data_IF_941510892809
#
_entry.id   IF_941510892809
#
_cell.length_a   1.000
_cell.length_b   1.000
_cell.length_c   1.000
_cell.angle_alpha   90.00
_cell.angle_beta   90.00
_cell.angle_gamma   90.00
#
_symmetry.space_group_name_H-M   'P 1'
#
loop_
_entity.id
_entity.type
_entity.pdbx_description
1 polymer ?
#
# COMPACT_ATOMS: atom_id res chain seq x y z
N UNK A 1 23.60 -51.64 -7.76
CA UNK A 1 23.15 -50.63 -8.34
C UNK A 1 22.06 -49.75 -7.34
N UNK A 2 22.69 -48.69 -6.70
CA UNK A 2 22.21 -47.52 -5.73
C UNK A 2 21.24 -46.49 -6.44
N UNK A 3 20.52 -46.74 -6.41
CA UNK A 3 19.27 -45.16 -7.36
C UNK A 3 19.32 -44.68 -6.42
N UNK A 4 19.94 -42.78 -6.99
CA UNK A 4 20.10 -42.16 -6.14
C UNK A 4 18.95 -41.18 -6.93
N UNK A 5 17.93 -41.01 -5.86
CA UNK A 5 17.24 -40.11 -5.85
C UNK A 5 17.38 -38.64 -5.68
N UNK A 6 17.15 -37.69 -7.01
CA UNK A 6 17.36 -36.51 -6.53
C UNK A 6 16.36 -35.72 -6.22
N UNK A 7 16.14 -35.41 -5.11
CA UNK A 7 14.92 -34.39 -4.79
C UNK A 7 14.87 -32.95 -5.32
N UNK A 8 14.12 -32.54 -6.14
CA UNK A 8 14.70 -31.33 -6.93
C UNK A 8 13.69 -30.63 -6.12
N UNK A 9 14.23 -29.52 -5.06
CA UNK A 9 13.26 -28.96 -4.30
C UNK A 9 12.83 -27.77 -5.49
N UNK A 10 11.47 -27.37 -5.44
CA UNK A 10 11.21 -26.50 -6.07
C UNK A 10 10.95 -25.45 -5.55
N UNK A 11 12.29 -24.24 -5.45
CA UNK A 11 12.19 -22.90 -5.09
C UNK A 11 10.66 -22.18 -5.55
N UNK A 12 9.79 -21.93 -4.80
CA UNK A 12 8.53 -20.48 -5.46
C UNK A 12 9.58 -19.29 -6.07
N UNK A 13 9.98 -19.15 -6.91
CA UNK A 13 10.88 -17.77 -6.79
C UNK A 13 9.31 -17.15 -7.16
N UNK A 14 9.21 -16.22 -6.89
CA UNK A 14 8.32 -15.04 -6.88
C UNK A 14 8.38 -14.17 -8.16
N UNK A 15 8.30 -14.78 -9.24
CA UNK A 15 8.53 -13.85 -10.47
C UNK A 15 7.84 -11.88 -10.44
N UNK A 16 8.76 -11.01 -9.95
CA UNK A 16 7.87 -10.14 -10.33
C UNK A 16 8.38 -9.69 -11.63
N UNK A 17 7.40 -9.18 -12.36
CA UNK A 17 7.65 -9.20 -13.87
C UNK A 17 8.74 -7.89 -13.62
N UNK A 18 10.25 -8.24 -14.77
CA UNK A 18 11.08 -7.20 -15.09
C UNK A 18 10.93 -6.01 -15.28
N UNK A 19 8.96 -5.77 -15.85
CA UNK A 19 8.56 -3.80 -16.08
C UNK A 19 8.58 -3.86 -15.26
N UNK A 20 7.75 -4.99 -13.90
CA UNK A 20 7.34 -3.49 -12.80
C UNK A 20 8.91 -2.96 -11.42
N UNK A 21 10.07 -3.76 -11.83
CA UNK A 21 11.02 -3.86 -11.10
C UNK A 21 11.66 -2.45 -11.47
N UNK A 22 11.82 -2.68 -13.09
CA UNK A 22 12.35 -1.37 -13.49
C UNK A 22 12.27 0.10 -13.46
N UNK A 23 10.90 0.45 -13.02
CA UNK A 23 9.77 1.31 -12.16
C UNK A 23 10.24 1.64 -11.09
N UNK A 24 11.08 1.12 -10.37
CA UNK A 24 11.23 1.67 -9.41
C UNK A 24 12.30 2.88 -8.80
N UNK A 25 12.15 4.24 -7.91
CA UNK A 25 12.59 5.29 -8.24
C UNK A 25 13.99 4.66 -7.30
N UNK A 26 14.52 5.50 -7.21
CA UNK A 26 15.98 5.43 -6.39
C UNK A 26 15.74 5.11 -5.47
N UNK A 27 17.04 4.53 -4.66
CA UNK A 27 16.96 4.23 -3.27
C UNK A 27 17.64 4.41 -2.18
N UNK A 28 17.74 4.82 -1.00
CA UNK A 28 18.90 5.89 0.06
C UNK A 28 18.75 4.81 1.40
N UNK A 29 17.28 3.61 1.47
CA UNK A 29 17.58 2.66 2.08
C UNK A 29 17.63 1.46 1.60
N UNK A 30 17.06 0.48 2.83
CA UNK A 30 17.23 -1.45 2.32
C UNK A 30 16.16 -1.54 1.71
N UNK A 31 16.42 -2.02 0.03
CA UNK A 31 15.58 -2.12 -0.68
C UNK A 31 14.50 -3.98 -0.39
N UNK A 32 13.55 -3.62 -0.25
CA UNK A 32 12.69 -4.53 0.05
C UNK A 32 11.55 -5.13 -1.23
N UNK A 33 11.76 -6.01 -1.33
CA UNK A 33 10.24 -7.00 -1.75
C UNK A 33 9.44 -7.83 -1.64
N UNK A 34 7.86 -7.24 -1.40
CA UNK A 34 6.82 -8.01 -0.95
C UNK A 34 6.17 -8.97 -2.48
N UNK A 35 5.02 -9.84 -2.39
CA UNK A 35 4.37 -10.28 -3.45
C UNK A 35 3.98 -8.97 -4.35
N UNK A 36 3.53 -7.99 -3.55
CA UNK A 36 2.61 -6.49 -4.59
C UNK A 36 3.02 -5.36 -4.56
N UNK A 37 4.32 -5.26 -3.44
CA UNK A 37 4.24 -3.61 -3.84
C UNK A 37 5.86 -3.82 -3.30
N UNK A 38 7.20 -2.81 -3.43
CA UNK A 38 8.75 -2.93 -3.10
C UNK A 38 8.58 -1.04 -2.21
N UNK A 39 9.66 -1.16 -1.41
CA UNK A 39 9.90 -0.24 -0.71
C UNK A 39 11.38 0.41 -0.58
N UNK A 40 11.72 1.02 0.40
CA UNK A 40 13.25 1.12 0.20
C UNK A 40 12.91 1.56 2.26
N UNK A 41 13.63 0.93 2.61
CA UNK A 41 13.16 1.18 4.30
C UNK A 41 14.24 2.09 4.89
N UNK A 42 14.39 2.90 5.22
CA UNK A 42 15.08 4.01 6.06
C UNK A 42 14.99 3.56 7.92
N UNK A 43 16.33 2.85 8.11
CA UNK A 43 16.25 2.28 9.16
C UNK A 43 16.94 3.88 9.99
N UNK A 44 17.47 5.15 10.06
CA UNK A 44 17.45 5.96 10.56
C UNK A 44 16.28 6.77 10.95
N UNK A 45 14.86 6.62 10.40
CA UNK A 45 14.11 7.02 10.44
C UNK A 45 12.57 5.70 10.73
N UNK A 46 13.04 4.81 10.98
CA UNK A 46 12.41 3.44 11.46
C UNK A 46 11.01 3.01 10.44
N UNK A 47 10.64 3.48 9.34
CA UNK A 47 9.73 3.39 8.11
C UNK A 47 10.62 3.58 6.74
N UNK A 48 9.75 3.02 5.68
CA UNK A 48 10.17 3.00 4.21
C UNK A 48 10.02 4.80 4.30
N UNK A 49 11.12 5.28 3.11
CA UNK A 49 11.16 6.24 2.60
C UNK A 49 10.23 6.54 1.48
N UNK A 50 10.06 5.57 0.72
CA UNK A 50 8.59 5.25 -0.42
C UNK A 50 8.51 3.62 -0.21
N UNK A 51 7.27 3.80 -0.49
CA UNK A 51 6.76 2.28 -1.46
C UNK A 51 5.82 2.62 -2.56
N UNK A 52 6.68 1.41 -3.49
CA UNK A 52 6.06 1.55 -4.77
C UNK A 52 4.78 0.60 -5.22
N UNK A 53 4.08 0.85 -5.82
CA UNK A 53 3.25 -0.58 -6.20
C UNK A 53 1.99 -0.29 -7.23
N UNK A 54 1.84 -1.36 -8.02
CA UNK A 54 0.67 -1.15 -9.38
C UNK A 54 -0.82 -1.34 -9.11
N UNK A 55 -1.68 -0.28 -9.53
CA UNK A 55 -3.19 -0.75 -9.54
C UNK A 55 -3.21 -0.78 -10.71
N UNK A 56 -3.91 -2.01 -10.82
CA UNK A 56 -4.33 -2.95 -12.25
C UNK A 56 -5.36 -2.82 -12.47
N UNK A 57 -5.86 -1.98 -13.59
CA UNK A 57 -7.14 -2.14 -13.94
C UNK A 57 -8.12 -2.94 -14.12
N UNK A 58 -7.67 -4.43 -14.15
CA UNK A 58 -7.81 -6.23 -14.35
C UNK A 58 -7.95 -6.58 -13.38
N UNK A 59 -7.65 -6.03 -12.04
CA UNK A 59 -7.95 -6.33 -10.73
C UNK A 59 -9.36 -5.98 -9.78
N UNK A 60 -9.86 -7.03 -9.98
CA UNK A 60 -10.77 -7.21 -8.84
C UNK A 60 -10.73 -6.65 -7.45
N UNK A 61 -10.96 -5.28 -6.95
CA UNK A 61 -10.91 -4.62 -5.58
C UNK A 61 -11.99 -5.49 -4.84
N UNK A 62 -11.78 -5.27 -3.32
CA UNK A 62 -12.82 -5.82 -2.71
C UNK A 62 -13.09 -7.49 -2.64
N UNK A 63 -12.44 -8.04 -3.06
CA UNK A 63 -12.64 -9.54 -3.02
C UNK A 63 -12.14 -10.19 -1.00
N UNK A 64 -11.17 -9.34 -0.63
CA UNK A 64 -10.50 -9.84 0.51
C UNK A 64 -11.13 -8.49 1.26
N UNK A 65 -11.92 -8.61 2.56
CA UNK A 65 -12.06 -8.28 3.92
C UNK A 65 -10.78 -7.30 4.61
N UNK A 66 -11.45 -6.15 5.00
CA UNK A 66 -9.78 -5.77 6.12
C UNK A 66 -9.54 -6.51 6.85
N UNK A 67 -8.40 -7.11 7.05
CA UNK A 67 -8.01 -8.12 8.10
C UNK A 67 -7.58 -7.60 9.58
N UNK A 68 -6.69 -5.91 9.73
CA UNK A 68 -6.18 -5.12 10.59
C UNK A 68 -5.23 -6.28 11.33
N UNK A 69 -4.44 -6.99 10.74
CA UNK A 69 -3.27 -8.07 11.23
C UNK A 69 -1.79 -7.27 11.32
N UNK A 70 -2.06 -5.81 11.45
CA UNK A 70 -0.68 -5.03 12.09
C UNK A 70 0.14 -6.20 12.58
N UNK A 71 1.96 -5.90 12.20
CA UNK A 71 3.23 -6.61 12.65
C UNK A 71 3.81 -6.31 11.72
N UNK A 72 5.41 -6.93 12.61
CA UNK A 72 6.39 -6.22 12.42
C UNK A 72 7.27 -7.06 10.88
N UNK A 73 7.63 -5.94 10.25
CA UNK A 73 8.46 -6.75 8.85
C UNK A 73 9.46 -7.51 9.04
N UNK A 74 9.98 -8.72 9.05
CA UNK A 74 10.66 -9.74 8.98
C UNK A 74 11.81 -9.68 7.97
N UNK A 75 11.21 -9.10 7.02
CA UNK A 75 11.83 -8.76 5.77
C UNK A 75 13.07 -7.92 6.08
N UNK A 76 12.73 -6.40 7.08
CA UNK A 76 13.87 -5.88 7.31
C UNK A 76 14.89 -6.40 7.98
N UNK A 77 16.17 -6.41 7.74
CA UNK A 77 17.14 -6.86 8.35
C UNK A 77 17.52 -6.49 9.64
N UNK A 78 17.62 -5.41 10.54
CA UNK A 78 17.24 -4.74 11.78
C UNK A 78 16.13 -5.19 12.50
N UNK A 79 15.60 -5.35 11.71
CA UNK A 79 13.62 -5.43 12.10
C UNK A 79 13.07 -4.19 11.79
N UNK A 80 11.59 -3.85 11.90
CA UNK A 80 11.01 -2.76 11.73
C UNK A 80 10.64 -2.23 12.75
N UNK A 81 10.02 -1.11 12.71
CA UNK A 81 9.31 -0.46 14.04
C UNK A 81 8.04 -1.59 14.12
N UNK A 82 7.77 -1.36 15.68
CA UNK A 82 6.70 -2.39 16.00
C UNK A 82 5.63 -1.88 16.91
N UNK A 83 3.98 -2.46 16.88
CA UNK A 83 3.09 -2.36 17.68
C UNK A 83 2.66 -1.42 18.38
N UNK A 84 3.83 -1.53 19.47
CA UNK A 84 4.14 -0.74 20.89
C UNK A 84 5.09 0.84 19.97
N UNK A 85 5.56 0.91 19.26
CA UNK A 85 6.24 1.98 19.22
C UNK A 85 4.90 3.09 18.69
N UNK A 86 3.24 2.56 18.27
CA UNK A 86 2.90 3.80 17.55
C UNK A 86 1.17 3.31 18.64
N UNK A 87 1.41 2.74 19.90
CA UNK A 87 0.01 2.87 20.64
C UNK A 87 0.24 3.72 21.89
N UNK A 88 -0.62 4.18 21.57
CA UNK A 88 -1.45 5.42 22.91
C UNK A 88 -0.81 6.61 22.13
N UNK A 89 0.33 6.45 21.33
CA UNK A 89 0.75 8.13 21.14
C UNK A 89 0.50 8.80 20.24
N UNK A 90 -0.66 9.27 19.90
CA UNK A 90 -1.52 10.17 18.67
C UNK A 90 -2.09 9.94 17.45
N UNK A 91 -1.21 8.94 17.15
CA UNK A 91 -0.54 8.83 15.57
C UNK A 91 -1.56 7.84 15.54
N UNK A 92 -2.17 7.47 14.08
CA UNK A 92 -2.84 6.24 13.40
C UNK A 92 -1.35 5.53 12.75
N UNK A 93 -1.60 4.14 12.20
CA UNK A 93 -0.54 3.54 11.92
C UNK A 93 -0.79 3.62 10.06
N UNK A 94 -0.69 4.47 9.79
CA UNK A 94 -0.75 5.20 8.31
C UNK A 94 -0.44 4.18 7.44
N UNK A 95 -1.41 3.52 6.55
CA UNK A 95 -0.78 3.48 5.15
C UNK A 95 0.10 4.20 4.31
N UNK A 96 0.97 3.47 3.96
CA UNK A 96 1.61 3.91 2.84
C UNK A 96 1.04 2.97 1.30
N UNK A 97 0.91 1.94 0.83
CA UNK A 97 0.06 1.45 0.31
C UNK A 97 -1.43 0.50 1.47
N UNK A 98 -2.07 1.67 0.28
CA UNK A 98 -3.73 1.48 1.15
C UNK A 98 -4.27 -0.35 1.06
N UNK A 99 -4.24 -0.71 2.01
CA UNK A 99 -5.45 -1.57 2.05
C UNK A 99 -6.50 -2.14 1.04
N UNK A 100 -7.06 -1.09 0.87
CA UNK A 100 -8.26 -1.19 -0.45
C UNK A 100 -7.89 -1.58 -1.52
N UNK A 101 -6.55 -1.09 -1.95
CA UNK A 101 -5.72 -1.33 -2.92
C UNK A 101 -5.16 -2.53 -3.21
N UNK A 102 -5.27 -3.48 -1.93
CA UNK A 102 -4.67 -4.81 -1.87
C UNK A 102 -6.11 -5.79 -1.33
N UNK A 103 -6.97 -5.08 -1.97
CA UNK A 103 -8.00 -5.90 -1.27
C UNK A 103 -8.38 -6.58 -2.46
N UNK A 104 -7.69 -7.73 -3.48
CA UNK A 104 -8.14 -8.35 -4.25
C UNK A 104 -7.62 -9.84 -4.31
N UNK A 105 -6.45 -9.98 -3.03
CA UNK A 105 -5.29 -10.78 -2.55
C UNK A 105 -5.01 -11.04 -1.03
N UNK A 106 -5.44 -12.23 -0.88
CA UNK A 106 -5.51 -12.24 0.80
C UNK A 106 -3.95 -11.75 1.17
N UNK A 107 -2.98 -12.51 0.27
CA UNK A 107 -1.58 -12.01 0.60
C UNK A 107 -1.16 -10.76 0.29
N UNK A 108 -1.97 -10.12 -0.44
CA UNK A 108 -1.56 -8.28 -0.56
C UNK A 108 -2.24 -7.39 0.46
N UNK A 109 -3.58 -8.10 0.62
CA UNK A 109 -4.13 -7.68 2.42
C UNK A 109 -3.22 -7.71 3.66
N UNK A 110 -2.88 -9.10 3.35
CA UNK A 110 -1.99 -9.22 4.47
C UNK A 110 -0.91 -8.33 4.90
N UNK A 111 0.10 -8.12 3.71
CA UNK A 111 1.23 -7.80 3.73
C UNK A 111 1.08 -6.10 3.86
N UNK A 112 0.25 -5.75 3.57
CA UNK A 112 -0.10 -4.23 3.52
C UNK A 112 -0.44 -3.36 5.14
N UNK A 113 -0.40 -4.62 5.75
CA UNK A 113 -0.16 -4.51 7.00
C UNK A 113 0.63 -4.52 7.85
N UNK A 114 1.84 -4.91 7.56
CA UNK A 114 3.44 -4.84 7.69
C UNK A 114 3.54 -3.37 8.34
N UNK A 115 4.61 -3.26 9.57
CA UNK A 115 4.78 -1.78 10.11
C UNK A 115 5.98 -1.28 9.10
N UNK A 116 6.61 -1.65 8.06
CA UNK A 116 7.68 -1.32 7.65
C UNK A 116 6.61 -0.32 5.94
N UNK A 117 5.11 -0.69 6.11
CA UNK A 117 4.27 -0.05 5.34
C UNK A 117 3.63 0.82 5.98
N UNK A 118 3.79 1.51 7.09
CA UNK A 118 3.19 2.33 8.45
C UNK A 118 4.15 3.20 8.40
N UNK A 119 3.67 4.79 8.29
CA UNK A 119 3.90 5.70 9.24
C UNK A 119 2.95 6.33 10.07
N UNK A 120 3.75 7.24 10.97
CA UNK A 120 2.86 8.29 12.00
C UNK A 120 2.21 8.85 11.25
N UNK A 121 0.47 9.13 11.44
CA UNK A 121 -0.01 9.89 10.50
C UNK A 121 -1.19 10.45 11.61
N UNK A 122 -0.87 11.59 11.83
CA UNK A 122 -2.38 12.33 12.18
C UNK A 122 -3.61 11.97 11.66
N UNK A 123 -4.71 11.52 13.21
CA UNK A 123 -6.18 11.09 12.67
C UNK A 123 -6.91 11.73 11.33
N UNK A 124 -6.91 12.97 11.55
CA UNK A 124 -7.43 13.77 10.95
C UNK A 124 -7.02 14.05 9.30
N UNK A 125 -5.89 13.64 8.93
CA UNK A 125 -5.09 13.51 8.29
C UNK A 125 -5.00 12.07 7.11
N UNK A 126 -5.09 11.33 7.87
CA UNK A 126 -4.91 9.56 7.78
C UNK A 126 -6.51 9.63 7.35
N UNK A 127 -7.64 9.65 7.91
CA UNK A 127 -8.95 9.30 7.77
C UNK A 127 -9.64 10.74 7.07
N UNK A 128 -9.20 11.32 6.69
CA UNK A 128 -9.84 12.99 6.07
C UNK A 128 -9.39 13.01 4.53
N UNK A 129 -8.01 13.95 4.06
CA UNK A 129 -7.61 14.00 2.96
C UNK A 129 -7.04 13.22 2.30
N UNK A 130 -5.77 12.25 3.01
CA UNK A 130 -5.65 11.13 2.50
C UNK A 130 -6.48 10.53 1.95
N UNK A 131 -7.12 9.45 3.07
CA UNK A 131 -7.88 8.79 2.00
C UNK A 131 -8.97 9.15 1.17
N UNK A 132 -9.49 10.33 1.00
CA UNK A 132 -9.92 10.84 -0.11
C UNK A 132 -8.76 11.20 -1.52
N UNK A 133 -7.52 11.16 -0.87
CA UNK A 133 -6.87 10.89 -2.32
C UNK A 133 -6.31 9.56 -3.12
N UNK A 134 -6.15 8.99 -1.72
CA UNK A 134 -6.28 7.35 -2.12
C UNK A 134 -7.12 6.79 -2.98
N UNK A 135 -8.78 7.35 -2.38
CA UNK A 135 -9.83 7.09 -3.27
C UNK A 135 -9.75 7.54 -4.53
N UNK A 136 -9.44 9.15 -4.91
CA UNK A 136 -9.11 8.99 -6.32
C UNK A 136 -8.33 8.17 -7.02
N UNK A 137 -7.13 8.67 -6.67
CA UNK A 137 -5.67 7.54 -7.05
C UNK A 137 -6.56 5.79 -7.55
N UNK A 138 -7.08 5.09 -6.82
CA UNK A 138 -8.02 4.40 -6.91
C UNK A 138 -8.54 4.33 -8.17
N UNK A 139 -9.32 5.19 -8.54
CA UNK A 139 -10.51 5.15 -9.31
C UNK A 139 -9.75 5.86 -10.78
N UNK A 140 -8.32 6.15 -10.50
CA UNK A 140 -7.23 5.99 -12.22
C UNK A 140 -7.48 4.93 -12.45
N UNK A 141 -6.38 3.96 -11.57
CA UNK A 141 -6.29 2.83 -11.58
C UNK A 141 -6.86 1.81 -12.09
N UNK A 142 -8.02 1.79 -11.75
CA UNK A 142 -9.44 0.77 -12.00
C UNK A 142 -9.46 0.92 -12.80
N UNK A 143 -9.53 2.83 -13.98
CA UNK A 143 -9.96 2.83 -15.39
C UNK A 143 -8.82 2.63 -16.48
N UNK A 144 -7.45 2.67 -15.97
CA UNK A 144 -6.24 2.46 -16.83
C UNK A 144 -5.23 2.32 -15.41
N UNK A 145 -4.32 1.37 -15.97
CA UNK A 145 -3.10 1.07 -14.89
C UNK A 145 -2.36 1.75 -14.62
N UNK A 146 -2.11 2.32 -13.36
CA UNK A 146 -0.88 2.59 -13.14
C UNK A 146 0.22 2.56 -11.81
N UNK A 147 1.00 3.15 -12.00
CA UNK A 147 2.03 2.85 -11.11
C UNK A 147 1.68 4.31 -10.03
N UNK A 148 1.97 3.84 -8.83
CA UNK A 148 2.71 4.59 -7.67
C UNK A 148 3.15 4.86 -6.73
N UNK A 149 3.93 5.85 -6.19
CA UNK A 149 5.14 5.77 -5.70
C UNK A 149 4.65 6.80 -4.21
N UNK A 150 4.52 6.96 -3.09
CA UNK A 150 4.56 7.29 -1.85
C UNK A 150 4.76 6.87 -0.60
N UNK A 151 5.20 8.20 0.14
CA UNK A 151 5.97 8.10 1.15
C UNK A 151 6.05 9.56 1.47
N UNK A 152 6.85 9.66 3.29
CA UNK A 152 6.94 10.77 3.91
C UNK A 152 7.80 11.36 3.78
N UNK A 153 7.96 12.58 3.71
CA UNK A 153 9.05 13.36 3.70
C UNK A 153 10.11 13.19 4.61
N UNK A 154 10.91 12.52 4.68
CA UNK A 154 12.03 11.97 6.45
C UNK A 154 12.92 13.31 6.46
N UNK A 155 13.36 14.13 5.62
CA UNK A 155 14.86 15.23 5.84
C UNK A 155 14.07 15.82 6.49
N UNK A 156 12.96 16.25 7.44
CA UNK A 156 12.34 17.13 8.20
C UNK A 156 11.60 16.78 9.39
N UNK A 157 12.29 15.18 10.24
CA UNK A 157 11.74 14.73 11.25
C UNK A 157 11.91 15.88 12.23
N UNK A 158 10.53 16.10 12.73
CA UNK A 158 10.98 17.13 14.30
C UNK A 158 10.56 16.63 15.72
N UNK A 159 10.14 15.25 15.25
CA UNK A 159 9.35 14.66 16.47
C UNK A 159 9.47 13.08 16.30
N UNK A 160 9.61 11.93 17.46
CA UNK A 160 9.97 10.64 16.80
C UNK A 160 8.60 10.28 17.92
N UNK A 161 8.33 9.16 17.75
CA UNK A 161 7.39 8.04 18.81
C UNK A 161 8.10 6.63 18.99
N UNK A 162 7.49 6.17 19.69
CA UNK A 162 7.90 4.74 20.34
C UNK A 162 9.77 4.58 20.55
N UNK A 163 9.92 3.57 21.21
CA UNK A 163 11.23 3.12 21.67
C UNK A 163 12.13 2.94 20.30
N UNK A 164 11.93 2.65 19.38
CA UNK A 164 12.61 2.78 18.11
C UNK A 164 12.56 3.55 17.60
N UNK A 165 12.28 4.86 17.80
CA UNK A 165 12.38 6.51 16.99
C UNK A 165 12.08 6.53 16.05
N UNK A 166 10.67 5.82 15.65
CA UNK A 166 9.89 6.56 14.82
C UNK A 166 9.42 7.28 14.19
N UNK A 167 9.97 7.96 13.00
CA UNK A 167 9.69 9.83 12.79
C UNK A 167 8.22 10.09 12.58
N UNK A 168 8.12 11.02 12.90
CA UNK A 168 6.80 11.79 12.55
C UNK A 168 6.95 12.69 11.48
N UNK A 169 6.49 12.27 10.31
CA UNK A 169 6.98 13.19 9.21
C UNK A 169 5.64 14.51 9.21
N UNK A 170 6.59 15.84 8.73
CA UNK A 170 5.52 16.80 8.55
C UNK A 170 4.98 16.86 7.43
N UNK A 171 5.05 15.74 6.29
CA UNK A 171 4.45 16.36 4.94
C UNK A 171 4.23 14.35 4.51
N UNK A 172 3.52 14.29 3.58
CA UNK A 172 3.44 13.14 2.75
C UNK A 172 3.75 13.21 1.40
N UNK A 173 4.04 12.50 0.41
CA UNK A 173 3.47 12.38 -1.01
C UNK A 173 3.40 11.22 -1.53
N UNK A 174 2.41 12.01 -2.83
CA UNK A 174 2.33 10.53 -3.83
C UNK A 174 2.66 10.84 -4.87
N UNK A 175 3.30 10.09 -5.89
CA UNK A 175 3.94 10.10 -7.45
C UNK A 175 3.10 9.14 -8.23
N UNK A 176 2.03 9.56 -8.88
CA UNK A 176 1.36 8.57 -10.11
C UNK A 176 1.84 8.82 -11.39
N UNK A 177 1.98 7.76 -12.04
CA UNK A 177 2.53 7.64 -13.49
C UNK A 177 1.42 6.34 -14.38
N UNK A 178 1.03 6.89 -14.88
CA UNK A 178 -0.06 5.94 -15.50
C UNK A 178 0.99 6.08 -17.32
N UNK A 179 1.21 5.00 -17.75
CA UNK A 179 2.28 4.41 -18.86
C UNK A 179 1.39 4.27 -20.14
N UNK A 180 0.17 4.03 -20.08
CA UNK A 180 -0.58 3.98 -20.94
C UNK A 180 -1.04 5.24 -21.78
N UNK A 181 -0.92 6.28 -21.08
CA UNK A 181 -1.62 7.91 -21.95
C UNK A 181 0.11 8.34 -21.40
N UNK A 182 1.06 7.91 -21.29
CA UNK A 182 2.45 8.91 -20.71
C UNK A 182 2.40 10.01 -19.97
N UNK A 183 1.19 10.12 -18.89
CA UNK A 183 1.35 10.95 -18.20
C UNK A 183 1.24 10.93 -16.52
N UNK A 184 1.75 11.92 -15.69
CA UNK A 184 2.21 12.10 -14.39
C UNK A 184 1.58 13.00 -13.52
N UNK A 185 1.21 13.17 -12.39
CA UNK A 185 1.20 13.84 -11.45
C UNK A 185 1.57 13.09 -10.09
N UNK A 186 1.80 14.63 -9.28
CA UNK A 186 2.77 14.51 -7.75
C UNK A 186 1.78 15.10 -6.67
N UNK A 187 1.52 14.88 -5.98
CA UNK A 187 0.74 15.72 -4.55
C UNK A 187 1.98 15.53 -3.07
N UNK A 188 2.06 16.81 -2.74
CA UNK A 188 2.36 17.18 -1.58
C UNK A 188 1.18 17.25 -0.47
N UNK A 189 1.25 16.72 0.72
CA UNK A 189 0.09 17.15 1.61
C UNK A 189 0.98 17.18 3.21
N UNK A 190 0.29 18.13 3.71
CA UNK A 190 0.65 18.42 5.11
C UNK A 190 0.38 17.23 6.05
N UNK A 191 0.92 16.54 7.28
CA UNK A 191 0.16 15.49 8.23
C UNK A 191 -0.56 16.17 9.06
N UNK A 192 -1.69 16.99 8.41
CA UNK A 192 -2.81 17.66 9.61
C UNK A 192 -3.38 17.47 8.50
N UNK A 193 -4.89 17.99 9.57
CA UNK A 193 -6.22 18.17 8.79
C UNK A 193 -6.37 19.12 7.89
N UNK A 194 -6.04 18.31 6.00
CA UNK A 194 -6.28 19.10 5.15
C UNK A 194 -7.78 20.30 4.68
N UNK A 195 -7.38 20.98 4.09
CA UNK A 195 -8.85 21.75 3.49
C UNK A 195 -8.65 22.20 2.14
N UNK A 196 -9.65 22.44 1.52
CA UNK A 196 -9.74 22.78 0.07
C UNK A 196 -10.08 21.63 -0.67
N UNK A 197 -9.48 21.80 -1.52
CA UNK A 197 -9.46 20.31 -3.05
C UNK A 197 -8.17 19.69 -3.21
N UNK A 198 -8.34 18.40 -3.87
CA UNK A 198 -7.22 18.23 -3.88
C UNK A 198 -6.24 18.18 -4.62
N UNK A 199 -6.74 18.97 -6.14
CA UNK A 199 -6.02 19.76 -6.78
C UNK A 199 -5.31 20.76 -6.12
N UNK A 200 -5.46 21.51 -5.48
CA UNK A 200 -4.73 22.24 -4.37
C UNK A 200 -3.32 22.02 -4.06
N UNK A 201 -3.18 20.29 -3.88
CA UNK A 201 -1.81 20.20 -3.27
C UNK A 201 -1.22 19.31 -4.79
N UNK A 202 -1.35 20.01 -5.67
CA UNK A 202 -0.82 19.08 -7.01
C UNK A 202 0.93 20.33 -6.84
N UNK A 203 1.92 19.21 -7.21
CA UNK A 203 3.24 20.01 -7.06
C UNK A 203 4.06 19.23 -8.48
N UNK A 204 5.15 19.58 -8.97
CA UNK A 204 6.10 19.22 -10.14
C UNK A 204 6.56 18.03 -9.69
N UNK A 205 6.60 17.23 -10.21
CA UNK A 205 7.84 15.91 -9.83
C UNK A 205 9.40 16.46 -9.60
N UNK A 206 9.86 17.31 -10.11
CA UNK A 206 10.99 17.59 -10.17
C UNK A 206 11.40 18.51 -8.88
N UNK A 207 9.77 18.84 -8.13
CA UNK A 207 9.91 19.76 -6.66
C UNK A 207 10.38 18.43 -5.58
N UNK A 208 9.23 17.37 -5.57
CA UNK A 208 9.42 16.03 -4.88
C UNK A 208 10.85 15.29 -5.04
N UNK A 209 11.19 15.52 -6.13
CA UNK A 209 12.74 14.85 -5.96
C UNK A 209 13.44 15.99 -5.62
N UNK A 210 13.89 17.17 -5.61
CA UNK A 210 14.43 17.91 -5.03
C UNK A 210 14.86 17.98 -3.19
N UNK A 211 13.05 17.74 -2.99
CA UNK A 211 13.05 17.66 -1.17
C UNK A 211 13.12 16.16 -0.52
N UNK A 212 13.22 15.61 -1.49
CA UNK A 212 13.16 14.28 -0.86
C UNK A 212 14.48 13.11 -1.65
N UNK A 213 15.49 13.76 -2.45
CA UNK A 213 16.33 12.92 -3.19
C UNK A 213 16.05 11.65 -3.57
N UNK A 214 14.90 11.45 -3.95
CA UNK A 214 14.37 10.32 -4.73
C UNK A 214 14.30 10.52 -6.37
N UNK A 215 14.83 9.76 -7.17
CA UNK A 215 14.64 10.17 -8.27
C UNK A 215 13.39 9.25 -8.53
N UNK A 216 12.44 9.58 -9.18
CA UNK A 216 11.42 9.01 -9.82
C UNK A 216 11.35 8.63 -11.08
N UNK A 217 10.90 7.40 -11.21
CA UNK A 217 10.83 6.71 -12.59
C UNK A 217 11.58 6.99 -13.91
N UNK A 218 13.31 6.39 -12.84
CA UNK A 218 14.98 6.73 -13.53
C UNK A 218 14.67 5.71 -14.97
N UNK A 219 13.48 4.65 -15.26
CA UNK A 219 13.96 4.42 -16.69
C UNK A 219 13.20 5.03 -17.90
N UNK A 220 12.76 5.97 -17.19
CA UNK A 220 12.04 6.67 -18.35
C UNK A 220 12.82 7.18 -19.45
N UNK A 221 12.78 7.83 -20.79
CA UNK A 221 13.51 8.70 -21.71
C UNK A 221 13.62 9.70 -21.36
N UNK A 222 14.93 10.28 -20.95
CA UNK A 222 15.77 11.82 -20.55
C UNK A 222 14.27 13.10 -20.87
N UNK A 223 13.95 12.56 -22.42
CA UNK A 223 12.92 13.92 -22.74
C UNK A 223 11.36 13.54 -22.35
N UNK A 224 10.86 12.54 -22.37
CA UNK A 224 9.75 12.11 -21.88
C UNK A 224 9.75 12.75 -19.84
N UNK A 225 10.69 12.16 -19.25
CA UNK A 225 11.07 12.39 -17.78
C UNK A 225 10.81 13.48 -17.93
N UNK A 226 11.36 14.56 -17.58
CA UNK A 226 12.60 15.86 -18.04
C UNK A 226 10.49 16.55 -17.92
N UNK A 227 9.95 16.23 -19.73
CA UNK A 227 8.84 16.66 -19.63
C UNK A 227 7.46 16.40 -18.68
N UNK A 228 7.58 14.95 -17.71
CA UNK A 228 6.49 14.63 -16.91
C UNK A 228 6.79 15.68 -15.81
N UNK A 229 7.91 15.47 -15.22
CA UNK A 229 8.17 15.92 -13.64
C UNK A 229 8.33 17.50 -13.57
N UNK A 230 8.59 18.00 -14.75
CA UNK A 230 8.56 20.21 -15.06
C UNK A 230 7.26 20.33 -14.83
N UNK A 231 5.90 19.44 -15.73
CA UNK A 231 4.98 20.31 -15.58
C UNK A 231 3.65 19.80 -15.36
N UNK A 232 3.24 20.29 -15.04
CA UNK A 232 1.31 20.23 -13.69
C UNK A 232 0.55 20.24 -15.05
N UNK A 233 -0.30 18.69 -15.50
CA UNK A 233 -1.28 18.77 -15.86
C UNK A 233 -2.77 18.11 -15.66
N UNK A 234 -3.16 19.04 -14.88
CA UNK A 234 -4.45 18.62 -13.57
C UNK A 234 -5.64 18.57 -14.82
N UNK A 235 -5.66 19.07 -15.94
CA UNK A 235 -7.00 18.47 -16.66
C UNK A 235 -6.89 17.09 -17.14
N UNK A 236 -5.23 16.63 -17.35
CA UNK A 236 -5.21 15.50 -17.73
C UNK A 236 -6.32 14.47 -16.99
N UNK A 237 -6.37 14.59 -15.91
CA UNK A 237 -6.87 13.79 -14.76
C UNK A 237 -8.20 13.98 -14.56
N UNK A 238 -9.04 12.85 -13.67
CA UNK A 238 -10.39 12.99 -13.18
C UNK A 238 -10.59 13.12 -12.36
N UNK A 239 -11.07 14.20 -11.70
CA UNK A 239 -11.42 14.63 -9.88
C UNK A 239 -12.65 14.61 -9.19
N UNK A 240 -13.42 14.18 -10.08
CA UNK A 240 -14.17 12.92 -9.07
C UNK A 240 -13.79 11.34 -9.33
N UNK A 241 -14.25 10.75 -7.86
CA UNK A 241 -14.11 9.60 -7.83
C UNK A 241 -15.43 8.95 -8.00
N UNK A 242 -15.68 8.21 -9.31
CA UNK A 242 -16.73 7.35 -9.89
C UNK A 242 -17.24 6.36 -8.39
N UNK A 243 -18.25 6.73 -7.56
CA UNK A 243 -18.43 6.30 -6.78
C UNK A 243 -18.88 4.67 -7.88
N UNK A 244 -17.71 3.57 -7.47
CA UNK A 244 -17.79 2.46 -7.76
C UNK A 244 -19.30 1.87 -7.01
N UNK A 245 -19.90 1.70 -8.24
CA UNK A 245 -21.62 0.92 -7.67
C UNK A 245 -21.21 -0.89 -8.09
N UNK A 246 -19.74 -0.81 -7.27
CA UNK A 246 -20.28 -1.81 -6.32
C UNK A 246 -21.05 -2.50 -5.58
N UNK A 247 -22.44 -2.38 -6.01
CA UNK A 247 -23.05 -3.35 -5.07
C UNK A 247 -22.59 -4.53 -4.48
N UNK A 248 -22.25 -4.92 -3.51
CA UNK A 248 -21.80 -6.03 -2.75
C UNK A 248 -23.67 -6.10 -3.21
N UNK A 249 -23.31 -7.02 -4.25
CA UNK A 249 -24.48 -8.30 -3.96
C UNK A 249 -24.16 -9.21 -2.45
N UNK A 250 -24.71 -8.57 -1.49
CA UNK A 250 -25.04 -9.72 -0.50
C UNK A 250 -25.61 -10.69 -0.88
N UNK A 251 -24.95 -11.48 -1.64
CA UNK A 251 -25.57 -13.01 -1.77
C UNK A 251 -25.22 -13.59 -0.38
N UNK A 252 -25.95 -13.31 0.74
CA UNK A 252 -25.96 -14.31 1.85
C UNK A 252 -26.53 -15.74 0.90
N UNK A 253 -25.55 -16.49 0.75
CA UNK A 253 -25.73 -17.93 0.81
C UNK A 253 -25.95 -18.07 2.57
N UNK A 254 -26.96 -18.12 2.77
CA UNK A 254 -26.86 -18.50 4.16
C UNK A 254 -27.50 -19.96 3.94
N UNK A 255 -26.14 -20.24 3.57
CA UNK A 255 -26.15 -22.03 4.14
C UNK A 255 -25.99 -22.19 5.81
N UNK A 256 -27.23 -21.95 6.35
CA UNK A 256 -27.18 -22.61 7.85
C UNK A 256 -27.06 -23.95 8.00
N UNK A 257 -25.75 -23.95 8.81
CA UNK A 257 -25.21 -24.95 9.44
C UNK A 257 -26.13 -26.22 9.88
N UNK A 258 -26.30 -27.26 9.48
CA UNK A 258 -27.17 -28.07 10.20
C UNK A 258 -26.63 -28.95 10.95
N UNK A 259 -25.57 -28.26 11.83
CA UNK A 259 -25.45 -29.05 12.90
C UNK A 259 -26.33 -29.09 14.30
N UNK A 260 -26.42 -29.84 15.13
CA UNK A 260 -27.34 -30.10 15.79
C UNK A 260 -26.13 -29.67 17.02
N UNK A 261 -26.47 -28.90 18.67
CA UNK A 261 -25.92 -29.33 19.96
C UNK A 261 -26.16 -30.46 20.20
N UNK A 262 -25.75 -30.53 21.49
CA UNK A 262 -25.56 -31.99 22.11
C UNK A 262 -27.18 -31.81 23.12
N UNK A 263 -27.64 -30.50 22.90
CA UNK A 263 -28.92 -30.13 23.51
C UNK A 263 -30.02 -30.45 22.35
N UNK A 264 -29.75 -30.66 21.30
CA UNK A 264 -30.34 -30.96 20.16
C UNK A 264 -30.77 -29.91 19.37
N UNK A 265 -30.44 -28.50 20.05
CA UNK A 265 -30.94 -27.33 19.20
C UNK A 265 -29.97 -27.15 18.22
N UNK A 266 -30.69 -26.79 17.20
CA UNK A 266 -29.76 -25.87 16.12
C UNK A 266 -28.97 -25.00 16.15
N UNK A 267 -27.55 -25.45 15.27
CA UNK A 267 -26.26 -24.39 15.35
C UNK A 267 -26.64 -23.31 15.55
N UNK A 268 -26.42 -21.92 15.97
CA UNK A 268 -26.46 -20.90 15.53
C UNK A 268 -25.50 -20.01 14.82
N UNK A 269 -24.03 -20.72 14.71
CA UNK A 269 -22.75 -20.43 13.87
C UNK A 269 -22.63 -20.57 12.69
N UNK A 270 -22.11 -19.89 11.54
CA UNK A 270 -21.86 -20.21 10.28
C UNK A 270 -20.53 -20.91 9.83
N UNK A 271 -20.72 -21.86 9.32
CA UNK A 271 -20.00 -22.66 8.63
C UNK A 271 -18.74 -23.11 8.69
N UNK A 272 -17.59 -22.14 8.61
CA UNK A 272 -16.18 -21.91 8.57
C UNK A 272 -15.33 -22.96 9.75
N UNK A 273 -16.48 -23.37 10.93
CA UNK A 273 -15.15 -24.06 12.04
C UNK A 273 -16.11 -25.56 12.00
N UNK A 274 -17.12 -26.01 11.21
CA UNK A 274 -17.65 -27.38 11.29
C UNK A 274 -17.05 -28.43 9.87
N UNK A 275 -15.72 -27.39 9.26
CA UNK A 275 -14.33 -28.62 8.65
C UNK A 275 -13.50 -29.10 9.47
N UNK A 276 -13.24 -28.47 10.74
CA UNK A 276 -11.98 -29.40 11.82
C UNK A 276 -12.33 -29.96 12.68
N UNK A 277 -13.74 -30.83 13.22
CA UNK A 277 -13.95 -31.48 14.21
C UNK A 277 -14.66 -32.76 13.60
N UNK A 278 -14.14 -33.50 12.64
CA UNK A 278 -14.41 -35.20 12.38
C UNK A 278 -13.14 -35.28 11.36
N UNK A 279 -12.36 -35.99 12.25
CA UNK A 279 -11.40 -36.66 12.52
C UNK A 279 -10.62 -37.28 13.67
N UNK A 280 -11.68 -37.95 14.43
CA UNK A 280 -11.00 -39.24 15.34
C UNK A 280 -12.49 -40.10 16.05
#
# INVERSE_FOLDING_TARGET
>A
MRKIFILLFFIPTFLFSQEFVDFLPTNNGELIHHSYYSLSYSEQHEQAEWVFYEIKKERVLGLVSRIDNFRSDENISTNSATISDYKGLGFDRGHLVPAADMSFNYTAMSESFLLSNMSPQNTSFNRGIWKKLEGLVRSWGTNSSIYVVTGPILNSCNSYIGTNNVCVPNYFYKVIYNPENKKMISFVLSNQKGTGNLSDYVCTTNYLEQITNIDFFPILEDKLEEKLESEIHTELWTWTSSKSNYKTKNTTISTQCRGTTKKGLRCKYCINICRMVFFF
#
